data_IF_861828144045
#
_entry.id   IF_861828144045
#
_cell.length_a   1.000
_cell.length_b   1.000
_cell.length_c   1.000
_cell.angle_alpha   90.00
_cell.angle_beta   90.00
_cell.angle_gamma   90.00
#
_symmetry.space_group_name_H-M   'P 1'
#
loop_
_entity.id
_entity.type
_entity.pdbx_description
1 polymer ?
#
# COMPACT_ATOMS: atom_id res chain seq x y z
N UNK A 1 47.53 -24.69 -15.68
CA UNK A 1 47.46 -24.14 -14.75
C UNK A 1 47.31 -22.41 -14.93
N UNK A 2 46.08 -21.57 -15.66
CA UNK A 2 45.91 -20.17 -16.12
C UNK A 2 45.46 -19.45 -14.90
N UNK A 3 45.41 -18.40 -14.42
CA UNK A 3 44.94 -18.31 -13.21
C UNK A 3 43.45 -17.49 -13.99
N UNK A 4 42.09 -18.15 -13.58
CA UNK A 4 40.98 -16.96 -13.46
C UNK A 4 41.00 -16.02 -11.96
N UNK A 5 41.51 -15.07 -12.48
CA UNK A 5 40.92 -13.98 -11.32
C UNK A 5 41.04 -12.70 -11.95
N UNK A 6 39.76 -12.17 -11.69
CA UNK A 6 39.58 -10.59 -12.08
C UNK A 6 38.64 -10.10 -13.42
N UNK A 7 37.08 -10.92 -13.20
CA UNK A 7 36.56 -9.95 -14.22
C UNK A 7 34.88 -9.24 -13.61
N UNK A 8 35.07 -9.09 -12.10
CA UNK A 8 34.38 -8.65 -11.35
C UNK A 8 34.44 -6.93 -10.44
N UNK A 9 35.04 -5.91 -10.55
CA UNK A 9 35.56 -5.20 -10.61
C UNK A 9 35.10 -4.03 -11.25
N UNK A 10 34.58 -3.45 -12.68
CA UNK A 10 34.36 -2.77 -13.22
C UNK A 10 33.87 -1.71 -12.50
N UNK A 11 34.39 -0.94 -11.52
CA UNK A 11 33.98 0.86 -11.11
C UNK A 11 33.54 1.61 -12.38
N UNK A 12 32.42 1.55 -12.37
CA UNK A 12 31.70 2.54 -13.25
C UNK A 12 32.24 3.91 -13.36
N UNK A 13 32.81 4.66 -14.10
CA UNK A 13 33.00 6.27 -14.40
C UNK A 13 32.29 6.42 -15.44
N UNK A 14 31.62 7.73 -14.75
CA UNK A 14 30.54 8.66 -15.34
C UNK A 14 31.54 9.87 -16.37
N UNK A 15 31.94 9.84 -17.38
CA UNK A 15 32.40 11.19 -17.57
C UNK A 15 33.96 11.18 -17.59
N UNK A 16 34.81 10.46 -16.70
CA UNK A 16 35.89 9.84 -16.49
C UNK A 16 36.23 10.14 -14.95
N UNK A 17 34.94 10.08 -14.14
CA UNK A 17 35.02 10.54 -12.44
C UNK A 17 34.22 9.09 -11.98
N UNK A 18 35.32 8.76 -10.98
CA UNK A 18 34.67 6.76 -10.33
C UNK A 18 34.07 7.14 -9.11
N UNK A 19 32.72 6.40 -9.58
CA UNK A 19 31.76 6.80 -8.65
C UNK A 19 32.19 6.05 -6.93
N UNK A 20 31.98 6.99 -5.82
CA UNK A 20 32.02 5.61 -4.93
C UNK A 20 30.79 4.59 -4.81
N UNK A 21 30.15 4.01 -5.20
CA UNK A 21 29.14 3.40 -5.19
C UNK A 21 28.92 2.71 -6.75
N UNK A 22 28.52 1.44 -7.01
CA UNK A 22 28.20 0.84 -8.09
C UNK A 22 27.26 1.20 -8.86
N UNK A 23 26.89 1.60 -9.75
CA UNK A 23 26.14 2.54 -10.82
C UNK A 23 25.17 1.11 -10.83
N UNK A 24 24.07 1.53 -11.07
CA UNK A 24 22.97 0.46 -11.55
C UNK A 24 21.83 0.72 -12.63
N UNK A 25 22.21 0.13 -13.82
CA UNK A 25 21.08 0.98 -14.82
C UNK A 25 19.32 0.73 -15.01
N UNK A 26 18.78 0.93 -13.76
CA UNK A 26 17.38 0.91 -13.51
C UNK A 26 16.47 0.72 -14.33
N UNK A 27 16.89 2.27 -15.35
CA UNK A 27 15.99 2.15 -16.63
C UNK A 27 16.38 1.17 -17.58
N UNK A 28 16.87 0.88 -17.99
CA UNK A 28 17.05 -0.35 -18.71
C UNK A 28 15.99 -1.44 -18.30
N UNK A 29 15.70 -1.83 -17.41
CA UNK A 29 14.84 -2.54 -17.16
C UNK A 29 13.34 -1.62 -16.50
N UNK A 30 13.04 -1.08 -16.96
CA UNK A 30 11.79 -0.39 -16.62
C UNK A 30 10.64 -0.98 -17.46
N UNK A 31 10.67 -1.69 -18.44
CA UNK A 31 9.71 -2.12 -18.91
C UNK A 31 9.33 -3.50 -18.74
N UNK A 32 10.63 -4.30 -18.25
CA UNK A 32 10.37 -5.30 -17.39
C UNK A 32 9.48 -4.60 -15.97
N UNK A 33 9.43 -3.76 -15.49
CA UNK A 33 8.83 -3.49 -13.93
C UNK A 33 7.42 -3.13 -14.24
N UNK A 34 7.48 -2.31 -15.89
CA UNK A 34 6.06 -2.14 -16.20
C UNK A 34 5.19 -3.46 -15.95
N UNK A 35 5.59 -3.95 -16.99
CA UNK A 35 4.90 -5.27 -17.16
C UNK A 35 4.27 -6.39 -16.05
N UNK A 36 5.43 -6.09 -14.83
CA UNK A 36 5.22 -6.74 -13.77
C UNK A 36 4.19 -6.01 -13.00
N UNK A 37 4.02 -4.70 -12.68
CA UNK A 37 2.96 -3.90 -12.33
C UNK A 37 1.84 -4.15 -13.07
N UNK A 38 1.99 -3.96 -14.06
CA UNK A 38 0.35 -4.35 -14.94
C UNK A 38 -0.28 -5.54 -14.24
N UNK A 39 0.83 -6.80 -14.58
CA UNK A 39 0.18 -7.58 -14.21
C UNK A 39 -0.52 -7.99 -12.89
N UNK A 40 0.45 -7.19 -12.08
CA UNK A 40 -0.14 -7.19 -10.53
C UNK A 40 -1.17 -6.42 -10.46
N UNK A 41 -1.30 -5.65 -11.10
CA UNK A 41 -2.67 -4.17 -11.21
C UNK A 41 -3.88 -5.21 -11.35
N UNK A 42 -3.83 -6.25 -13.02
CA UNK A 42 -4.82 -6.64 -13.70
C UNK A 42 -5.15 -7.97 -13.04
N UNK A 43 -4.34 -8.62 -11.99
CA UNK A 43 -4.61 -9.78 -10.63
C UNK A 43 -5.54 -9.47 -9.94
N UNK A 44 -5.13 -8.01 -9.42
CA UNK A 44 -5.74 -7.63 -8.19
C UNK A 44 -7.05 -6.91 -8.53
N UNK A 45 -7.53 -6.07 -9.68
CA UNK A 45 -8.92 -5.52 -10.53
C UNK A 45 -9.35 -6.95 -10.93
N UNK A 46 -9.08 -7.93 -11.29
CA UNK A 46 -10.15 -9.00 -11.24
C UNK A 46 -9.94 -9.67 -9.97
N UNK A 47 -9.14 -10.02 -8.97
CA UNK A 47 -10.14 -10.37 -7.53
C UNK A 47 -11.53 -9.24 -7.34
N UNK A 48 -11.10 -7.86 -7.18
CA UNK A 48 -12.00 -6.58 -6.45
C UNK A 48 -13.23 -6.85 -7.37
N UNK A 49 -13.20 -7.13 -8.25
CA UNK A 49 -14.36 -7.17 -9.49
C UNK A 49 -15.18 -8.55 -9.13
N UNK A 50 -14.40 -9.27 -9.01
CA UNK A 50 -15.22 -10.87 -9.11
C UNK A 50 -15.40 -11.20 -7.63
N UNK A 51 -14.64 -11.31 -6.83
CA UNK A 51 -14.66 -11.36 -5.39
C UNK A 51 -15.50 -10.31 -4.41
N UNK A 52 -15.08 -8.96 -4.81
CA UNK A 52 -15.61 -8.08 -3.66
C UNK A 52 -14.54 -7.72 -2.85
N UNK A 53 -15.09 -6.57 -1.73
CA UNK A 53 -14.54 -6.30 -0.45
C UNK A 53 -15.08 -7.47 0.83
N UNK A 54 -14.37 -8.08 1.76
CA UNK A 54 -15.17 -8.52 2.83
C UNK A 54 -15.12 -7.40 3.81
N UNK A 55 -16.36 -6.59 3.74
CA UNK A 55 -16.43 -5.27 4.18
C UNK A 55 -16.84 -5.46 6.24
N UNK A 56 -15.83 -5.25 7.09
CA UNK A 56 -15.80 -5.20 8.49
C UNK A 56 -16.98 -4.60 9.17
N UNK A 57 -16.78 -4.95 9.93
CA UNK A 57 -18.42 -4.07 11.68
C UNK A 57 -18.55 -3.16 11.76
N UNK A 58 -17.04 -2.20 11.38
CA UNK A 58 -16.95 -0.78 11.25
C UNK A 58 -18.13 -0.31 10.25
N UNK A 59 -18.27 -0.85 9.03
CA UNK A 59 -18.74 -0.46 8.13
C UNK A 59 -20.24 -1.10 7.58
N UNK A 60 -20.55 -1.95 7.95
CA UNK A 60 -21.54 -2.87 7.58
C UNK A 60 -22.70 -2.71 8.55
N UNK A 61 -22.39 -2.35 10.36
CA UNK A 61 -22.90 -2.61 11.77
C UNK A 61 -23.15 -3.93 11.60
N UNK A 62 -23.71 -3.98 12.72
CA UNK A 62 -24.31 -5.46 13.39
C UNK A 62 -23.67 -6.12 14.46
N UNK A 63 -23.70 -7.55 14.11
CA UNK A 63 -23.15 -8.28 15.66
C UNK A 63 -22.16 -9.17 15.33
N UNK A 64 -21.09 -9.62 15.75
CA UNK A 64 -19.45 -10.24 15.12
C UNK A 64 -19.29 -10.72 16.56
N UNK A 65 -19.84 -12.12 16.17
CA UNK A 65 -18.70 -13.36 17.36
C UNK A 65 -17.98 -14.21 16.69
N UNK A 66 -16.69 -14.05 17.28
CA UNK A 66 -15.37 -14.86 17.11
C UNK A 66 -15.97 -16.34 18.17
N UNK A 67 -15.63 -17.08 17.70
CA UNK A 67 -16.07 -18.93 18.44
C UNK A 67 -14.84 -19.47 18.42
N UNK A 68 -14.63 -20.74 19.32
CA UNK A 68 -13.59 -22.02 19.08
C UNK A 68 -14.26 -22.84 19.25
N UNK A 69 -14.57 -23.88 18.52
CA UNK A 69 -15.36 -25.08 19.13
C UNK A 69 -14.01 -26.09 19.32
N UNK A 70 -15.03 -27.09 20.25
CA UNK A 70 -14.36 -28.43 20.27
C UNK A 70 -13.84 -29.22 19.38
N UNK A 71 -14.08 -29.11 17.99
CA UNK A 71 -14.27 -29.85 17.22
C UNK A 71 -14.06 -29.21 16.02
N UNK A 72 -13.67 -29.47 15.10
CA UNK A 72 -13.81 -28.97 13.40
C UNK A 72 -15.45 -28.75 13.24
N UNK A 73 -15.48 -27.15 12.71
CA UNK A 73 -16.97 -26.85 12.93
C UNK A 73 -17.27 -27.24 11.44
N UNK A 74 -18.81 -28.00 11.59
CA UNK A 74 -19.83 -27.57 10.40
C UNK A 74 -20.29 -26.07 9.71
N UNK A 75 -19.65 -25.63 8.86
CA UNK A 75 -19.86 -24.25 8.74
C UNK A 75 -21.57 -24.71 8.18
N UNK A 76 -22.24 -25.49 6.97
CA UNK A 76 -23.23 -25.47 6.59
C UNK A 76 -24.06 -25.78 7.61
N UNK A 77 -23.95 -26.56 8.59
CA UNK A 77 -24.50 -26.67 9.42
C UNK A 77 -24.84 -25.89 10.69
N UNK A 78 -24.17 -24.87 10.72
CA UNK A 78 -24.16 -23.58 11.91
C UNK A 78 -24.99 -22.84 11.14
N UNK A 79 -25.21 -23.11 9.56
CA UNK A 79 -25.94 -22.00 8.98
C UNK A 79 -27.10 -22.09 9.33
N UNK A 80 -27.55 -23.52 8.83
CA UNK A 80 -28.35 -24.03 9.10
C UNK A 80 -28.99 -23.95 10.76
N UNK A 81 -28.71 -23.83 11.34
CA UNK A 81 -29.28 -23.77 12.93
C UNK A 81 -29.22 -22.55 13.27
N UNK A 82 -28.65 -21.84 12.57
CA UNK A 82 -28.70 -20.10 12.60
C UNK A 82 -29.92 -19.52 12.25
N UNK A 83 -30.42 -20.45 10.76
CA UNK A 83 -31.21 -19.78 10.05
C UNK A 83 -32.75 -20.58 10.87
N UNK A 84 -32.85 -21.49 11.36
CA UNK A 84 -34.21 -22.08 11.83
C UNK A 84 -34.10 -21.33 13.70
N UNK A 85 -33.24 -20.70 13.73
CA UNK A 85 -33.45 -19.73 14.84
C UNK A 85 -33.85 -18.08 14.80
N UNK A 86 -34.00 -18.13 13.25
CA UNK A 86 -34.51 -17.05 13.19
C UNK A 86 -33.56 -15.84 12.30
N UNK A 87 -32.18 -16.12 12.35
CA UNK A 87 -31.50 -15.53 12.11
C UNK A 87 -30.79 -16.05 10.21
N UNK A 88 -31.66 -15.40 9.78
CA UNK A 88 -31.39 -16.19 8.05
C UNK A 88 -30.43 -15.26 7.26
N UNK A 89 -30.33 -14.17 7.72
CA UNK A 89 -28.71 -13.54 6.80
C UNK A 89 -27.54 -13.80 7.73
N UNK A 90 -27.43 -14.69 8.34
CA UNK A 90 -26.24 -14.95 9.50
C UNK A 90 -25.20 -15.48 8.36
N UNK A 91 -24.22 -14.44 8.50
CA UNK A 91 -22.76 -14.98 7.83
C UNK A 91 -21.99 -15.91 8.72
N UNK A 92 -21.73 -17.08 8.02
CA UNK A 92 -20.79 -17.86 8.79
C UNK A 92 -19.85 -18.40 8.10
N UNK A 93 -18.42 -18.16 8.84
CA UNK A 93 -17.25 -17.99 8.07
C UNK A 93 -16.04 -18.82 9.25
N UNK A 94 -14.83 -19.13 8.68
CA UNK A 94 -13.97 -19.78 9.26
C UNK A 94 -13.00 -18.50 9.89
N UNK A 95 -12.29 -18.92 10.79
CA UNK A 95 -11.34 -17.31 11.67
C UNK A 95 -10.22 -18.21 12.16
N UNK A 96 -9.03 -17.69 11.22
CA UNK A 96 -7.62 -18.09 11.33
C UNK A 96 -7.18 -20.09 11.16
N UNK A 97 -8.53 -20.65 11.55
CA UNK A 97 -8.88 -22.50 11.37
C UNK A 97 -9.75 -23.33 11.12
N UNK A 98 -9.87 -24.46 11.52
CA UNK A 98 -10.77 -25.48 10.88
C UNK A 98 -12.27 -25.35 12.09
N UNK A 99 -11.38 -24.77 13.30
CA UNK A 99 -11.95 -25.00 14.85
C UNK A 99 -12.75 -23.66 15.12
N UNK A 100 -12.05 -22.54 14.66
CA UNK A 100 -12.25 -21.64 14.89
C UNK A 100 -13.35 -21.06 13.58
N UNK A 101 -14.43 -20.22 14.33
CA UNK A 101 -15.50 -19.47 13.56
C UNK A 101 -16.23 -18.19 13.88
N UNK A 102 -16.68 -17.14 12.65
CA UNK A 102 -16.71 -16.03 12.84
C UNK A 102 -18.45 -16.06 12.49
N UNK A 103 -18.71 -15.54 13.55
CA UNK A 103 -20.35 -15.62 12.94
C UNK A 103 -20.89 -14.02 12.80
N UNK A 104 -20.79 -13.58 11.37
CA UNK A 104 -21.91 -12.12 11.62
C UNK A 104 -23.13 -12.18 11.54
N UNK A 105 -23.52 -11.28 11.98
CA UNK A 105 -25.19 -11.11 11.69
C UNK A 105 -25.68 -9.27 11.65
N UNK A 106 -26.24 -8.90 10.31
CA UNK A 106 -26.25 -7.51 9.70
C UNK A 106 -26.59 -6.63 11.06
N UNK A 107 -27.22 -5.70 10.77
CA UNK A 107 -27.84 -4.72 11.98
C UNK A 107 -29.21 -4.48 11.94
N UNK A 108 -29.93 -5.43 11.02
CA UNK A 108 -31.29 -5.62 11.38
C UNK A 108 -31.91 -5.88 12.42
N UNK A 109 -31.35 -6.64 12.90
CA UNK A 109 -31.50 -7.50 14.49
C UNK A 109 -30.95 -6.21 15.75
N UNK A 110 -31.76 -5.50 15.62
CA UNK A 110 -31.53 -4.37 16.25
C UNK A 110 -31.53 -4.93 18.19
N UNK A 111 -30.88 -5.93 18.80
CA UNK A 111 -31.35 -6.13 19.39
C UNK A 111 -29.86 -6.52 20.41
N UNK A 112 -29.41 -5.29 21.27
CA UNK A 112 -27.75 -5.37 21.97
C UNK A 112 -28.01 -6.34 22.88
N UNK A 113 -28.44 -7.42 22.99
CA UNK A 113 -28.63 -8.84 23.59
C UNK A 113 -28.25 -10.19 22.74
N UNK A 114 -28.18 -9.58 21.30
CA UNK A 114 -28.03 -10.56 20.14
C UNK A 114 -26.74 -11.60 20.37
N UNK A 115 -25.61 -11.07 20.83
CA UNK A 115 -24.36 -11.78 21.01
C UNK A 115 -24.36 -13.00 21.90
N UNK A 116 -25.35 -12.06 22.99
CA UNK A 116 -25.61 -13.54 24.07
C UNK A 116 -26.85 -14.82 24.06
N UNK A 117 -27.90 -14.24 23.19
CA UNK A 117 -28.43 -15.19 22.71
C UNK A 117 -28.24 -16.17 21.45
N UNK A 118 -27.38 -15.47 20.54
CA UNK A 118 -26.31 -16.19 19.50
C UNK A 118 -25.47 -17.47 20.16
N UNK A 119 -24.86 -17.28 21.21
CA UNK A 119 -23.95 -17.83 22.38
C UNK A 119 -24.94 -18.91 23.03
N UNK A 120 -25.98 -18.87 23.73
CA UNK A 120 -26.58 -19.90 24.02
C UNK A 120 -26.91 -21.10 22.69
N UNK A 121 -27.78 -20.19 21.40
CA UNK A 121 -28.12 -21.22 20.41
C UNK A 121 -27.12 -22.12 20.11
N UNK A 122 -25.24 -21.59 20.00
CA UNK A 122 -24.51 -22.56 19.66
C UNK A 122 -24.00 -23.50 20.79
N UNK A 123 -24.06 -23.21 21.80
CA UNK A 123 -23.98 -23.98 22.95
C UNK A 123 -24.88 -24.80 23.37
N UNK A 124 -26.10 -24.51 22.81
CA UNK A 124 -27.12 -25.95 22.90
C UNK A 124 -27.48 -26.66 22.34
N UNK A 125 -27.53 -26.37 20.95
CA UNK A 125 -27.37 -27.02 19.81
C UNK A 125 -26.24 -27.87 19.22
N UNK A 126 -25.39 -27.24 19.01
CA UNK A 126 -23.61 -27.90 18.46
C UNK A 126 -23.06 -27.81 19.58
N UNK A 127 -22.38 -26.76 20.65
CA UNK A 127 -21.06 -27.55 20.83
C UNK A 127 -20.99 -27.29 22.44
N UNK A 128 -21.50 -27.94 23.65
CA UNK A 128 -21.63 -27.39 25.00
C UNK A 128 -20.43 -26.39 25.24
N UNK A 129 -19.18 -26.71 24.60
CA UNK A 129 -17.78 -26.24 25.08
C UNK A 129 -17.12 -25.61 24.58
N UNK A 130 -18.23 -24.94 23.28
CA UNK A 130 -17.79 -23.68 23.00
C UNK A 130 -17.23 -22.50 23.63
N UNK A 131 -16.18 -21.92 22.94
CA UNK A 131 -15.25 -20.64 23.75
C UNK A 131 -15.95 -19.77 22.74
N UNK A 132 -16.37 -18.69 23.53
CA UNK A 132 -16.18 -17.52 22.71
C UNK A 132 -15.16 -16.12 22.98
N UNK A 133 -14.25 -16.20 22.12
CA UNK A 133 -13.29 -15.23 21.94
C UNK A 133 -13.39 -13.45 22.41
N UNK A 134 -14.69 -13.03 21.56
CA UNK A 134 -14.86 -11.86 21.28
C UNK A 134 -16.66 -11.87 20.69
N UNK A 135 -17.02 -10.65 21.38
CA UNK A 135 -18.73 -10.31 20.84
C UNK A 135 -18.52 -8.87 20.38
N UNK A 136 -18.83 -8.24 19.40
CA UNK A 136 -19.00 -6.79 18.70
C UNK A 136 -19.61 -6.27 18.35
N UNK A 137 -20.11 -5.36 19.17
CA UNK A 137 -21.64 -4.79 18.45
C UNK A 137 -21.41 -3.45 18.12
N UNK A 138 -21.84 -2.91 16.55
CA UNK A 138 -21.59 -1.77 15.96
C UNK A 138 -23.23 -1.62 16.05
N UNK A 139 -23.75 -0.64 16.39
CA UNK A 139 -25.12 -0.38 15.69
C UNK A 139 -25.03 0.58 14.27
N UNK A 140 -26.20 0.75 13.68
CA UNK A 140 -26.09 1.03 12.26
C UNK A 140 -26.33 2.27 12.09
N UNK A 141 -26.46 3.07 13.12
CA UNK A 141 -26.68 4.81 13.51
C UNK A 141 -24.65 4.98 13.07
N UNK A 142 -24.07 4.75 14.03
CA UNK A 142 -22.62 4.62 14.61
C UNK A 142 -21.97 4.28 13.20
N UNK A 143 -22.23 2.95 12.61
CA UNK A 143 -21.67 2.13 11.99
C UNK A 143 -21.71 3.68 10.49
N UNK A 144 -22.73 4.21 9.81
CA UNK A 144 -23.15 4.86 9.18
C UNK A 144 -22.07 5.73 9.18
N UNK A 145 -21.99 6.40 10.84
CA UNK A 145 -21.28 7.92 11.03
C UNK A 145 -19.30 7.38 10.66
N UNK A 146 -19.06 6.25 10.99
CA UNK A 146 -17.68 5.66 10.98
C UNK A 146 -17.58 5.63 9.50
N UNK A 147 -18.57 5.08 8.81
CA UNK A 147 -18.17 5.29 7.29
C UNK A 147 -17.79 6.46 6.48
N UNK A 148 -18.78 7.35 6.60
CA UNK A 148 -19.06 8.39 7.07
C UNK A 148 -17.62 9.12 7.20
N UNK A 149 -16.81 9.16 8.54
CA UNK A 149 -15.75 9.67 8.44
C UNK A 149 -14.70 9.13 7.76
N UNK A 150 -14.80 7.83 7.55
CA UNK A 150 -13.62 7.13 7.04
C UNK A 150 -13.66 7.58 5.63
N UNK A 151 -14.62 7.80 4.71
CA UNK A 151 -14.94 8.38 3.74
C UNK A 151 -14.09 9.80 3.57
N UNK A 152 -14.11 10.69 4.11
CA UNK A 152 -13.93 12.03 3.99
C UNK A 152 -12.50 12.14 5.06
N UNK A 153 -11.91 11.61 5.57
CA UNK A 153 -10.37 11.35 6.12
C UNK A 153 -9.70 11.20 4.75
N UNK A 154 -9.89 9.66 4.40
CA UNK A 154 -9.31 9.53 3.12
C UNK A 154 -9.24 10.50 2.26
N UNK A 155 -10.65 11.11 1.53
CA UNK A 155 -10.71 12.10 0.56
C UNK A 155 -9.79 13.29 0.79
N UNK A 156 -9.67 14.09 2.30
CA UNK A 156 -8.83 14.97 2.78
C UNK A 156 -7.51 14.31 2.56
N UNK A 157 -6.72 13.52 3.09
CA UNK A 157 -5.93 13.25 2.83
C UNK A 157 -5.35 12.79 1.25
N UNK A 158 -6.18 12.20 0.66
CA UNK A 158 -6.01 12.51 -1.04
C UNK A 158 -5.77 13.82 -1.53
N UNK A 159 -6.36 14.60 -1.24
CA UNK A 159 -6.53 16.24 -1.59
C UNK A 159 -5.02 17.14 -0.95
N UNK A 160 -5.32 17.03 0.25
CA UNK A 160 -3.75 17.47 1.07
C UNK A 160 -2.30 17.21 0.48
N UNK A 161 -2.45 15.43 0.24
CA UNK A 161 -1.34 14.82 -0.76
C UNK A 161 -1.00 15.73 -2.02
N UNK A 162 -2.06 15.59 -2.74
CA UNK A 162 -2.21 16.28 -4.19
C UNK A 162 -1.89 17.51 -4.10
N UNK A 163 -2.23 18.41 -3.01
CA UNK A 163 -1.76 19.61 -2.60
C UNK A 163 -0.54 19.70 -2.63
N UNK A 164 0.17 19.18 -1.30
CA UNK A 164 1.49 19.00 -1.04
C UNK A 164 2.62 18.52 -2.37
N UNK A 165 1.96 17.31 -3.10
CA UNK A 165 2.46 17.34 -4.29
C UNK A 165 3.26 17.92 -5.69
N UNK A 166 1.90 18.67 -5.58
CA UNK A 166 1.62 19.89 -6.54
C UNK A 166 2.78 21.07 -6.21
N UNK A 167 2.36 21.56 -5.04
CA UNK A 167 3.63 22.65 -4.57
C UNK A 167 4.65 22.22 -4.27
N UNK A 168 5.50 20.91 -4.35
CA UNK A 168 6.58 20.71 -3.86
C UNK A 168 7.34 19.85 -5.21
N UNK A 169 6.59 19.60 -5.80
CA UNK A 169 7.44 18.51 -7.04
C UNK A 169 6.69 19.33 -8.44
N UNK A 170 8.45 19.63 -9.39
CA UNK A 170 7.14 19.54 -10.95
C UNK A 170 6.07 18.40 -11.24
N UNK A 171 5.17 19.00 -11.62
CA UNK A 171 4.12 18.39 -12.22
C UNK A 171 4.21 16.87 -12.82
N UNK A 172 5.12 16.43 -13.72
CA UNK A 172 5.77 15.38 -14.34
C UNK A 172 6.19 14.49 -12.99
N UNK A 173 7.25 14.64 -12.11
CA UNK A 173 7.34 13.71 -11.25
C UNK A 173 6.21 13.95 -10.10
N UNK A 174 5.60 15.00 -9.78
CA UNK A 174 3.93 14.43 -8.87
C UNK A 174 3.14 13.86 -9.37
N UNK A 175 2.67 13.58 -11.20
CA UNK A 175 1.66 12.68 -11.40
C UNK A 175 2.43 11.19 -11.81
N UNK A 176 4.09 11.24 -11.89
CA UNK A 176 4.29 9.88 -11.71
C UNK A 176 4.44 9.32 -10.30
N UNK A 177 4.25 10.16 -9.62
CA UNK A 177 4.56 9.76 -8.00
C UNK A 177 3.35 9.52 -7.83
N UNK A 178 1.88 10.14 -8.22
CA UNK A 178 0.54 9.38 -7.27
C UNK A 178 0.11 8.42 -8.21
N UNK A 179 0.46 8.32 -9.55
CA UNK A 179 0.29 6.84 -10.36
C UNK A 179 1.01 5.77 -9.59
N UNK A 180 2.06 6.03 -9.20
CA UNK A 180 2.93 5.05 -8.46
C UNK A 180 1.86 4.82 -7.42
N UNK A 181 1.62 5.61 -6.47
CA UNK A 181 1.18 5.53 -4.92
C UNK A 181 -0.65 5.01 -5.13
N UNK A 182 -1.39 5.40 -6.39
CA UNK A 182 -2.33 4.64 -6.92
C UNK A 182 -1.92 3.05 -7.09
N UNK A 183 -1.33 2.87 -8.23
CA UNK A 183 -1.29 1.63 -7.72
C UNK A 183 -0.87 1.07 -7.03
N UNK A 184 0.16 1.40 -5.81
CA UNK A 184 0.53 0.54 -4.76
C UNK A 184 -1.00 -0.26 -3.27
N UNK A 185 -2.15 1.48 -3.74
CA UNK A 185 -3.09 0.99 -2.90
C UNK A 185 -4.07 0.22 -3.89
N UNK A 186 -4.18 -0.04 -5.08
CA UNK A 186 -4.81 -0.74 -5.90
C UNK A 186 -4.51 -2.33 -5.53
N UNK A 187 -2.96 -2.16 -5.33
CA UNK A 187 -2.53 -3.77 -5.25
C UNK A 187 -2.51 -4.11 -3.70
N UNK A 188 -2.94 -3.15 -2.85
CA UNK A 188 -3.07 -3.64 -1.70
C UNK A 188 -4.47 -4.54 -1.27
N UNK A 189 -5.52 -3.31 -1.70
CA UNK A 189 -7.19 -3.74 -1.81
C UNK A 189 -7.20 -5.22 -2.73
N UNK A 190 -6.23 -5.38 -4.04
CA UNK A 190 -6.63 -6.53 -4.77
C UNK A 190 -5.78 -7.67 -4.04
N UNK A 191 -5.06 -8.12 -2.95
CA UNK A 191 -4.42 -8.60 -2.40
C UNK A 191 -5.78 -8.68 -1.05
N UNK A 192 -6.47 -7.79 -0.09
CA UNK A 192 -7.66 -7.75 0.37
C UNK A 192 -8.93 -8.89 0.18
N UNK A 193 -9.13 -8.43 -1.17
CA UNK A 193 -10.29 -8.54 -1.76
C UNK A 193 -9.38 -10.46 -2.37
N UNK A 194 -8.68 -10.27 -2.87
CA UNK A 194 -8.18 -11.92 -3.25
C UNK A 194 -8.13 -12.97 -2.08
N UNK A 195 -7.70 -11.97 -0.84
CA UNK A 195 -7.55 -13.28 0.51
C UNK A 195 -8.83 -13.74 1.52
N UNK A 196 -9.78 -12.32 0.78
CA UNK A 196 -11.34 -12.00 1.70
C UNK A 196 -10.75 -11.73 3.01
N UNK A 197 -9.83 -10.81 3.27
CA UNK A 197 -9.54 -10.42 4.85
C UNK A 197 -10.47 -9.21 5.10
N UNK A 198 -10.85 -8.83 6.10
CA UNK A 198 -11.86 -8.16 6.53
C UNK A 198 -11.18 -6.73 6.20
N UNK A 199 -11.97 -5.57 5.83
CA UNK A 199 -11.56 -4.44 5.35
C UNK A 199 -12.29 -3.59 6.78
N UNK A 200 -11.49 -3.17 7.93
CA UNK A 200 -12.14 -2.13 9.02
C UNK A 200 -11.77 -0.96 9.05
N UNK A 201 -11.78 0.54 10.08
CA UNK A 201 -11.38 1.36 10.32
C UNK A 201 -9.57 0.94 10.13
N UNK A 202 -9.27 0.05 11.35
CA UNK A 202 -7.70 -0.52 11.19
C UNK A 202 -7.04 -0.66 10.07
N UNK A 203 -7.26 -1.53 9.12
CA UNK A 203 -6.96 -1.05 7.54
C UNK A 203 -7.29 0.27 6.78
N UNK A 204 -8.02 0.82 7.06
CA UNK A 204 -8.04 2.15 6.29
C UNK A 204 -7.02 3.31 7.06
N UNK A 205 -7.08 3.19 8.17
CA UNK A 205 -5.35 3.53 8.86
C UNK A 205 -4.13 3.61 8.33
N UNK A 206 -4.05 2.02 8.33
CA UNK A 206 -3.28 0.96 7.66
C UNK A 206 -2.83 1.76 6.04
N UNK A 207 -3.83 1.88 5.19
CA UNK A 207 -3.49 2.29 3.97
C UNK A 207 -3.16 3.50 3.93
N UNK A 208 -3.47 4.62 4.47
CA UNK A 208 -3.23 6.37 5.05
C UNK A 208 -1.98 6.48 5.10
N UNK A 209 -1.88 5.37 6.17
CA UNK A 209 -0.18 4.94 6.45
C UNK A 209 0.95 4.69 5.73
N UNK A 210 0.77 3.61 5.17
CA UNK A 210 1.15 3.14 3.71
C UNK A 210 1.51 4.21 2.55
N UNK A 211 0.27 4.96 2.41
CA UNK A 211 0.68 5.97 1.14
C UNK A 211 1.74 7.35 2.03
N UNK A 212 1.88 7.75 2.92
CA UNK A 212 2.76 8.42 3.42
C UNK A 212 4.32 7.69 3.43
N UNK A 213 4.34 6.46 3.27
CA UNK A 213 5.41 5.45 3.51
C UNK A 213 6.11 5.74 1.88
N UNK A 214 5.42 5.34 1.31
CA UNK A 214 4.89 5.18 -0.52
C UNK A 214 5.61 6.51 -0.91
N UNK A 215 4.77 7.61 -1.00
CA UNK A 215 5.19 9.10 -1.39
C UNK A 215 6.65 9.14 -0.40
N UNK A 216 7.14 8.79 0.64
CA UNK A 216 8.54 9.25 1.23
C UNK A 216 9.52 8.81 0.42
N UNK A 217 9.67 7.59 0.08
CA UNK A 217 10.39 7.06 -0.91
C UNK A 217 10.64 7.47 -2.07
N UNK A 218 9.38 7.37 -2.53
CA UNK A 218 9.24 8.75 -3.71
C UNK A 218 9.93 10.10 -3.77
N UNK A 219 9.58 11.05 -2.45
CA UNK A 219 10.48 12.14 -2.25
C UNK A 219 11.67 12.20 -2.26
N UNK A 220 12.38 11.18 -1.54
CA UNK A 220 13.98 11.17 -1.64
C UNK A 220 14.46 10.99 -2.96
N UNK A 221 13.74 9.73 -4.07
CA UNK A 221 14.23 10.02 -5.21
C UNK A 221 14.26 10.86 -6.31
N UNK A 222 12.83 11.81 -5.82
CA UNK A 222 12.87 12.86 -6.93
C UNK A 222 13.18 13.97 -6.70
N UNK A 223 13.76 14.56 -5.20
CA UNK A 223 14.58 15.49 -4.87
C UNK A 223 16.06 15.36 -5.40
N UNK A 224 16.95 13.84 -5.36
CA UNK A 224 17.87 13.29 -5.92
C UNK A 224 18.02 13.59 -7.05
N UNK A 225 16.93 13.12 -8.01
CA UNK A 225 16.75 13.96 -9.30
C UNK A 225 17.21 14.86 -9.78
N UNK A 226 16.41 16.09 -8.67
CA UNK A 226 16.54 17.17 -9.01
C UNK A 226 17.71 17.83 -8.77
N UNK A 227 18.31 17.45 -7.63
CA UNK A 227 19.45 18.15 -7.23
C UNK A 227 20.88 17.86 -8.06
N UNK A 228 20.58 16.36 -8.96
CA UNK A 228 21.79 15.88 -10.05
C UNK A 228 21.12 16.61 -11.38
N UNK A 229 20.15 16.51 -11.67
CA UNK A 229 19.88 17.47 -12.62
C UNK A 229 20.61 19.08 -13.09
N UNK A 230 20.73 19.55 -11.40
CA UNK A 230 21.57 20.70 -11.54
C UNK A 230 22.81 20.51 -11.12
N UNK A 231 23.19 19.60 -10.46
CA UNK A 231 24.89 19.27 -10.34
C UNK A 231 25.69 18.42 -11.68
N UNK A 232 25.12 17.45 -11.88
CA UNK A 232 25.59 16.71 -13.10
C UNK A 232 25.56 17.60 -14.24
N UNK A 233 26.60 18.02 -15.49
CA UNK A 233 26.30 18.82 -16.50
C UNK A 233 26.85 17.28 -17.22
N UNK A 234 26.13 17.60 -18.64
CA UNK A 234 26.30 16.90 -19.74
C UNK A 234 26.45 15.53 -19.93
N UNK A 235 25.14 14.88 -18.83
CA UNK A 235 25.03 13.55 -19.05
C UNK A 235 23.03 13.48 -19.62
N UNK A 236 22.69 12.22 -19.80
CA UNK A 236 21.81 12.24 -20.45
C UNK A 236 20.71 11.96 -19.12
N UNK A 237 19.08 12.47 -19.54
CA UNK A 237 18.23 12.68 -18.27
C UNK A 237 18.43 10.98 -17.64
N UNK A 238 18.37 10.21 -18.48
CA UNK A 238 18.21 8.50 -18.53
C UNK A 238 19.40 8.25 -17.50
N UNK A 239 20.66 8.74 -17.56
CA UNK A 239 22.16 8.36 -16.79
C UNK A 239 22.01 9.35 -15.71
N UNK A 240 21.31 10.35 -15.63
CA UNK A 240 21.02 10.94 -14.29
C UNK A 240 19.83 10.31 -13.26
N UNK A 241 18.77 9.78 -14.17
CA UNK A 241 18.32 9.24 -12.71
C UNK A 241 18.63 8.00 -12.32
N UNK A 242 19.45 7.66 -13.59
CA UNK A 242 20.13 5.94 -12.59
C UNK A 242 21.15 6.16 -11.77
N UNK A 243 22.00 7.51 -11.84
CA UNK A 243 22.72 7.68 -10.67
C UNK A 243 21.63 8.21 -9.68
N UNK A 244 20.71 8.70 -9.37
CA UNK A 244 20.15 9.02 -8.80
C UNK A 244 19.94 8.08 -7.96
N UNK A 245 19.12 7.09 -8.47
CA UNK A 245 18.49 6.34 -8.01
C UNK A 245 19.70 5.11 -6.89
N UNK A 246 20.71 4.91 -7.51
CA UNK A 246 22.16 4.04 -6.91
C UNK A 246 22.25 4.80 -5.70
N UNK A 247 22.23 6.46 -5.59
CA UNK A 247 22.25 7.26 -4.82
C UNK A 247 21.65 7.11 -3.22
N UNK A 248 20.54 6.97 -4.05
CA UNK A 248 19.33 6.65 -2.80
C UNK A 248 18.61 5.51 -2.38
N UNK A 249 19.71 4.23 -2.90
CA UNK A 249 18.76 2.83 -2.91
C UNK A 249 19.46 2.17 -1.75
N UNK A 250 20.63 2.59 -1.00
CA UNK A 250 20.77 2.27 0.21
C UNK A 250 19.85 2.78 1.52
N UNK A 251 19.77 4.02 1.57
CA UNK A 251 18.72 4.94 2.16
C UNK A 251 17.23 3.88 2.01
N UNK A 252 16.78 3.87 0.55
CA UNK A 252 15.43 3.40 0.72
C UNK A 252 15.03 2.33 1.56
N UNK A 253 16.09 0.90 1.37
CA UNK A 253 15.96 -0.35 1.27
C UNK A 253 15.98 -0.44 2.86
N UNK A 254 16.96 0.33 3.62
CA UNK A 254 17.07 0.06 4.85
C UNK A 254 15.95 0.67 6.04
N UNK A 255 15.51 1.54 5.25
CA UNK A 255 13.92 2.27 5.92
C UNK A 255 12.79 1.06 5.47
N UNK A 256 12.63 0.63 4.47
CA UNK A 256 11.79 -0.32 4.18
C UNK A 256 11.99 -1.58 4.71
N UNK A 257 13.34 -2.19 4.71
CA UNK A 257 13.77 -3.37 5.42
C UNK A 257 13.46 -3.34 6.61
N UNK A 258 13.67 -1.69 7.35
CA UNK A 258 14.08 -2.18 8.95
C UNK A 258 12.19 -1.91 9.22
N UNK A 259 11.67 -1.16 8.46
CA UNK A 259 10.02 -1.05 9.30
C UNK A 259 9.47 -2.56 8.84
N UNK A 260 10.02 -3.17 7.74
CA UNK A 260 9.40 -4.52 7.47
C UNK A 260 9.90 -5.82 8.27
N UNK A 261 10.54 -5.66 9.01
CA UNK A 261 11.03 -6.46 10.23
C UNK A 261 10.01 -6.55 11.23
N UNK A 262 9.85 -5.12 11.92
CA UNK A 262 8.82 -4.70 12.61
C UNK A 262 7.09 -5.16 12.20
N UNK A 263 6.84 -5.26 10.77
CA UNK A 263 5.45 -5.02 10.40
C UNK A 263 5.16 -7.07 10.54
N UNK A 264 6.41 -7.23 9.98
CA UNK A 264 6.51 -9.01 9.90
C UNK A 264 6.10 -9.36 11.48
N UNK A 265 6.73 -8.83 12.67
CA UNK A 265 6.78 -9.17 14.20
C UNK A 265 4.95 -9.05 14.26
N UNK A 266 4.75 -7.72 13.76
CA UNK A 266 3.20 -7.49 13.90
C UNK A 266 2.51 -8.37 13.77
N UNK A 267 2.70 -8.74 11.97
CA UNK A 267 1.91 -9.57 11.60
C UNK A 267 1.44 -11.40 12.36
N UNK A 268 3.06 -11.85 12.86
CA UNK A 268 3.06 -13.14 13.11
C UNK A 268 2.74 -13.45 14.65
N UNK A 269 2.99 -12.47 15.47
CA UNK A 269 2.77 -11.95 16.71
C UNK A 269 1.80 -11.45 17.51
N UNK A 270 1.57 -10.04 16.58
CA UNK A 270 0.30 -9.59 16.63
C UNK A 270 -1.00 -9.62 17.21
N UNK A 271 -1.65 -11.10 16.78
CA UNK A 271 -3.34 -11.51 17.03
C UNK A 271 -3.91 -10.76 16.15
N UNK A 272 -5.63 -11.17 16.37
CA UNK A 272 -6.44 -10.97 15.04
C UNK A 272 -6.25 -9.50 14.80
N UNK A 273 -6.63 -8.70 16.22
CA UNK A 273 -7.13 -7.59 15.86
C UNK A 273 -6.35 -6.69 15.70
N UNK A 274 -5.25 -6.60 15.39
CA UNK A 274 -3.86 -5.67 14.61
C UNK A 274 -3.48 -6.62 12.60
N UNK A 275 -4.25 -7.89 12.46
CA UNK A 275 -3.34 -8.75 11.81
C UNK A 275 -4.08 -7.91 10.22
N UNK A 276 -5.19 -7.16 10.04
CA UNK A 276 -6.01 -6.72 9.04
C UNK A 276 -4.64 -5.27 8.72
N UNK A 277 -4.47 -4.77 10.00
CA UNK A 277 -3.29 -3.15 9.60
C UNK A 277 -1.98 -3.59 9.56
N UNK A 278 -1.32 -5.02 9.38
CA UNK A 278 0.08 -5.07 10.03
C UNK A 278 0.11 -5.74 8.29
N UNK A 279 -0.79 -6.63 7.94
CA UNK A 279 -0.67 -6.91 6.57
C UNK A 279 -0.74 -6.20 5.61
N UNK A 280 -1.26 -4.67 5.42
CA UNK A 280 -1.44 -4.02 4.75
C UNK A 280 -0.79 -2.87 4.78
N UNK A 281 0.22 -2.72 5.52
CA UNK A 281 1.45 -2.29 5.85
C UNK A 281 2.65 -3.00 5.08
N UNK A 282 2.50 -4.37 5.45
CA UNK A 282 3.48 -5.55 4.89
C UNK A 282 3.44 -5.32 3.21
N UNK A 283 2.14 -5.31 2.78
CA UNK A 283 2.16 -5.24 1.39
C UNK A 283 2.44 -4.03 1.01
N UNK A 284 1.64 -3.19 1.49
CA UNK A 284 1.96 -1.29 0.82
C UNK A 284 2.89 -1.15 0.76
N UNK A 285 4.64 -1.38 2.22
CA UNK A 285 5.89 -1.17 1.98
C UNK A 285 6.66 -2.04 0.99
N UNK A 286 6.22 -3.31 0.83
CA UNK A 286 6.85 -4.00 -0.31
C UNK A 286 6.70 -3.32 -1.34
N UNK A 287 5.58 -2.84 -1.85
CA UNK A 287 4.82 -2.65 -2.99
C UNK A 287 5.45 -1.14 -3.38
N UNK A 288 5.50 -0.66 -2.46
CA UNK A 288 6.09 0.83 -2.26
C UNK A 288 7.60 1.32 -2.44
N UNK A 289 7.75 0.18 -1.97
CA UNK A 289 9.67 1.02 -2.30
C UNK A 289 9.81 0.02 -3.89
N UNK A 290 9.09 -0.77 -3.96
CA UNK A 290 9.39 -1.35 -5.46
C UNK A 290 9.03 -0.29 -6.41
N UNK A 291 7.91 -0.05 -6.14
CA UNK A 291 7.25 1.36 -7.34
C UNK A 291 7.81 2.31 -7.10
N UNK A 292 8.35 3.35 -6.46
CA UNK A 292 9.38 4.51 -6.32
C UNK A 292 10.50 4.25 -6.75
N UNK A 293 11.16 2.87 -7.61
CA UNK A 293 12.37 2.49 -7.89
C UNK A 293 11.93 2.55 -9.40
N UNK A 294 10.89 1.70 -9.85
CA UNK A 294 10.80 1.18 -11.44
C UNK A 294 9.70 2.16 -11.64
N UNK A 295 8.52 2.69 -11.39
CA UNK A 295 7.23 3.06 -11.72
C UNK A 295 7.19 4.70 -11.62
N UNK A 296 7.68 5.47 -10.68
CA UNK A 296 7.60 6.41 -10.30
C UNK A 296 8.13 7.63 -10.70
N UNK A 297 9.35 7.07 -10.88
CA UNK A 297 10.54 8.22 -11.69
C UNK A 297 10.46 7.81 -13.43
N UNK A 298 9.79 6.41 -13.53
CA UNK A 298 10.03 6.24 -15.11
C UNK A 298 8.77 6.90 -15.54
N UNK A 299 7.68 6.65 -15.09
CA UNK A 299 6.51 7.62 -15.83
C UNK A 299 6.74 9.12 -15.67
N UNK A 300 7.44 9.44 -14.35
CA UNK A 300 7.56 10.86 -14.91
C UNK A 300 9.20 11.26 -16.45
N UNK A 301 9.85 10.01 -16.26
CA UNK A 301 10.68 9.83 -17.86
C UNK A 301 9.63 9.52 -18.64
N UNK A 302 9.04 8.97 -18.84
CA UNK A 302 7.56 8.82 -19.85
C UNK A 302 6.97 10.25 -19.99
N UNK A 303 6.46 10.78 -19.16
CA UNK A 303 5.96 12.27 -19.62
C UNK A 303 6.68 13.50 -19.96
N UNK A 304 7.99 12.85 -20.33
CA UNK A 304 9.04 13.97 -21.03
C UNK A 304 9.69 14.86 -19.69
N UNK A 305 9.99 13.81 -19.14
CA UNK A 305 10.92 14.58 -18.08
C UNK A 305 12.23 15.19 -18.63
N UNK A 306 13.08 16.30 -18.46
CA UNK A 306 13.87 16.51 -19.19
C UNK A 306 14.79 17.34 -18.16
N UNK A 307 15.98 17.88 -18.29
CA UNK A 307 16.76 18.73 -17.19
C UNK A 307 16.33 20.15 -17.48
N UNK A 308 15.72 20.50 -18.53
CA UNK A 308 15.28 22.14 -18.61
C UNK A 308 13.89 22.20 -17.74
N UNK A 309 13.73 21.23 -17.51
CA UNK A 309 12.57 21.58 -16.57
C UNK A 309 12.70 21.64 -15.00
N UNK A 310 14.18 21.63 -14.62
CA UNK A 310 14.61 21.69 -12.94
C UNK A 310 15.86 22.54 -12.94
N UNK A 311 16.17 23.28 -14.14
CA UNK A 311 17.02 24.76 -13.99
C UNK A 311 15.85 25.78 -13.36
N UNK A 312 16.20 26.83 -13.05
CA UNK A 312 15.44 28.43 -12.85
C UNK A 312 15.62 28.36 -14.29
N UNK A 313 14.61 29.30 -15.12
CA UNK A 313 14.62 30.01 -16.21
C UNK A 313 15.83 30.97 -16.43
N UNK A 314 16.23 30.95 -17.28
CA UNK A 314 17.13 32.31 -17.38
C UNK A 314 16.43 33.49 -17.66
N UNK A 315 16.49 34.44 -16.58
CA UNK A 315 16.24 35.59 -16.75
C UNK A 315 16.43 36.17 -18.01
N UNK A 316 16.43 36.53 -18.78
CA UNK A 316 17.26 37.26 -20.01
C UNK A 316 17.26 38.42 -19.31
N UNK A 317 18.18 38.86 -18.61
CA UNK A 317 18.49 40.25 -18.36
C UNK A 317 18.18 41.39 -19.68
N UNK A 318 17.05 42.23 -19.78
CA UNK A 318 17.00 43.09 -20.68
C UNK A 318 18.01 43.78 -20.58
N UNK A 319 18.73 44.36 -21.72
CA UNK A 319 20.35 44.43 -21.98
C UNK A 319 20.83 43.96 -22.76
N UNK A 320 21.12 42.46 -22.47
CA UNK A 320 22.60 41.57 -23.04
C UNK A 320 22.67 41.78 -23.74
N UNK A 321 21.98 42.15 -25.12
CA UNK A 321 22.13 42.99 -26.49
C UNK A 321 22.33 44.20 -26.68
N UNK A 322 22.25 44.78 -25.94
CA UNK A 322 22.77 46.38 -25.95
C UNK A 322 24.41 46.72 -26.13
N UNK A 323 24.70 46.71 -27.09
CA UNK A 323 26.11 47.26 -27.94
C UNK A 323 26.62 48.47 -27.04
N UNK A 324 27.58 48.15 -25.97
CA UNK A 324 28.08 48.95 -25.31
C UNK A 324 28.43 50.24 -26.02
N UNK A 325 27.17 51.54 -25.37
CA UNK A 325 27.36 52.71 -26.08
C UNK A 325 29.35 53.42 -25.37
N UNK A 326 30.03 53.38 -26.32
CA UNK A 326 31.38 53.75 -25.94
C UNK A 326 31.16 55.36 -26.37
N UNK A 327 31.62 55.78 -25.01
CA UNK A 327 32.10 57.19 -24.94
C UNK A 327 33.26 57.56 -25.74
#
# INVERSE_FOLDING_TARGET
>A
MKNSTNADNQVDTINDIKLPYKLIHFMRYRAIGYGFSLLVVVISLFFIITKGFNWGLDFTGGTVIDTTFSQPADLPKLRQVLAENGLHNAVVQASGGVRDVMVRVPASFNDPNLGTHIKSILSDNIDKNVNIRSIEFVGPNVGEELTTSAIYATLITLAMLLVYVGFRFEWRLGLGGILALAHDVIVTLGVFSMLQVEIDLTFVAAILSVIGYSLNDSIVVFDRVRENFRKIRRSSTVEIINISLSQTLSRTLMTSITTLIVVIALLLFGGPTIHSFSLALLIGIGFGTYSSIYIAIALALNFGLKREHMLPPKVEKEGADQEALLP
#
